data_IF_358097448137
#
_entry.id   IF_358097448137
#
_cell.length_a   1.000
_cell.length_b   1.000
_cell.length_c   1.000
_cell.angle_alpha   90.00
_cell.angle_beta   90.00
_cell.angle_gamma   90.00
#
_symmetry.space_group_name_H-M   'P 1'
#
loop_
_entity.id
_entity.type
_entity.pdbx_description
1 polymer ?
#
# COMPACT_ATOMS: atom_id res chain seq x y z
N UNK A 1 -13.88 14.26 -9.19
CA UNK A 1 -14.51 13.68 -8.15
C UNK A 1 -15.05 12.47 -8.19
N UNK A 2 -15.10 11.55 -9.22
CA UNK A 2 -15.32 9.84 -9.49
C UNK A 2 -14.65 8.72 -8.62
N UNK A 3 -13.42 9.62 -7.63
CA UNK A 3 -12.54 8.68 -6.00
C UNK A 3 -13.82 9.25 -5.33
N UNK A 4 -14.30 10.38 -5.29
CA UNK A 4 -14.69 10.48 -3.66
C UNK A 4 -16.57 10.64 -3.76
N UNK A 5 -16.78 10.34 -5.05
CA UNK A 5 -18.33 9.66 -5.23
C UNK A 5 -18.78 7.90 -5.07
N UNK A 6 -16.98 7.37 -5.49
CA UNK A 6 -17.11 5.59 -4.97
C UNK A 6 -17.03 5.56 -3.82
N UNK A 7 -16.50 6.21 -2.54
CA UNK A 7 -15.26 5.98 -1.80
C UNK A 7 -16.28 6.92 -0.79
N UNK A 8 -17.09 8.16 -1.02
CA UNK A 8 -17.18 8.97 0.35
C UNK A 8 -15.88 9.76 0.04
N UNK A 9 -16.93 10.74 1.61
CA UNK A 9 -15.76 12.31 1.87
C UNK A 9 -14.51 11.73 2.51
N UNK A 10 -14.66 10.41 3.21
CA UNK A 10 -13.29 10.80 4.13
C UNK A 10 -12.66 9.41 4.48
N UNK A 11 -13.39 8.86 3.60
CA UNK A 11 -12.83 7.08 3.69
C UNK A 11 -12.17 6.61 4.78
N UNK A 12 -13.01 6.75 6.07
CA UNK A 12 -12.07 6.60 6.96
C UNK A 12 -11.93 5.20 7.17
N UNK A 13 -12.80 4.11 6.86
CA UNK A 13 -11.98 2.63 7.23
C UNK A 13 -11.02 2.58 6.59
N UNK A 14 -10.54 3.04 5.14
CA UNK A 14 -9.27 2.90 4.26
C UNK A 14 -8.15 3.79 5.25
N UNK A 15 -8.42 4.86 5.68
CA UNK A 15 -7.51 5.23 6.80
C UNK A 15 -7.12 4.28 7.84
N UNK A 16 -8.13 3.67 8.00
CA UNK A 16 -7.63 3.09 9.32
C UNK A 16 -7.04 2.23 9.29
N UNK A 17 -7.18 1.01 7.76
CA UNK A 17 -6.41 0.26 7.27
C UNK A 17 -5.07 0.36 6.51
N UNK A 18 -5.39 1.64 6.76
CA UNK A 18 -3.65 2.41 6.07
C UNK A 18 -2.44 2.44 7.18
N UNK A 19 -3.24 2.53 8.43
CA UNK A 19 -2.79 3.29 9.37
C UNK A 19 -2.05 1.87 9.62
N UNK A 20 -2.80 0.68 10.41
CA UNK A 20 -2.56 -0.67 10.46
C UNK A 20 -1.92 -1.31 9.88
N UNK A 21 -1.88 -1.13 8.25
CA UNK A 21 -1.31 -1.85 7.61
C UNK A 21 0.31 -1.42 7.64
N UNK A 22 0.58 -0.03 7.86
CA UNK A 22 1.64 0.98 8.24
C UNK A 22 2.60 0.26 9.35
N UNK A 23 2.12 -0.06 10.75
CA UNK A 23 2.19 -1.10 11.95
C UNK A 23 2.82 -1.98 11.21
N UNK A 24 1.98 -3.25 10.81
CA UNK A 24 2.21 -4.64 10.16
C UNK A 24 3.32 -4.56 9.34
N UNK A 25 3.91 -3.22 8.20
CA UNK A 25 4.69 -3.69 7.36
C UNK A 25 6.01 -3.53 8.55
N UNK A 26 6.24 -2.16 9.20
CA UNK A 26 7.22 -1.77 10.03
C UNK A 26 7.81 -3.22 11.04
N UNK A 27 6.47 -3.59 11.83
CA UNK A 27 6.57 -5.34 12.31
C UNK A 27 7.09 -6.15 11.18
N UNK A 28 6.44 -6.84 10.29
CA UNK A 28 6.83 -7.91 9.96
C UNK A 28 8.48 -7.22 9.26
N UNK A 29 9.03 -6.25 8.66
CA UNK A 29 10.23 -6.22 7.96
C UNK A 29 11.78 -5.62 9.00
N UNK A 30 10.76 -5.60 10.15
CA UNK A 30 12.04 -5.56 11.72
C UNK A 30 11.73 -7.00 12.39
N UNK A 31 11.08 -8.34 12.03
CA UNK A 31 11.02 -9.35 13.17
C UNK A 31 11.25 -10.61 11.78
N UNK A 32 11.44 -10.22 10.47
CA UNK A 32 11.67 -10.99 10.09
C UNK A 32 13.10 -10.88 9.17
N UNK A 33 13.58 -11.98 8.64
CA UNK A 33 15.03 -12.26 7.92
C UNK A 33 14.79 -11.58 6.82
N UNK A 34 13.49 -12.31 5.52
CA UNK A 34 13.71 -11.95 4.45
C UNK A 34 12.13 -10.94 4.76
N UNK A 35 12.50 -9.67 4.83
CA UNK A 35 12.17 -8.51 4.41
C UNK A 35 11.56 -7.91 2.93
N UNK A 36 11.02 -6.66 2.61
CA UNK A 36 10.58 -6.17 1.32
C UNK A 36 8.88 -6.70 1.45
N UNK A 37 8.33 -6.46 2.71
CA UNK A 37 7.00 -6.39 2.83
C UNK A 37 6.49 -4.97 2.40
N UNK A 38 5.48 -4.63 2.11
CA UNK A 38 5.08 -3.03 1.77
C UNK A 38 3.76 -3.01 2.32
N UNK A 39 3.56 -1.65 2.01
CA UNK A 39 2.15 -1.61 3.40
C UNK A 39 1.21 -2.33 2.13
N UNK A 40 1.11 -2.09 0.99
CA UNK A 40 0.02 -2.66 0.00
C UNK A 40 0.06 -4.54 0.27
N UNK A 41 0.87 -4.91 1.03
CA UNK A 41 0.82 -6.57 1.43
C UNK A 41 -0.22 -6.91 2.14
N UNK A 42 -0.57 -5.44 3.36
CA UNK A 42 -1.68 -5.75 4.06
C UNK A 42 -3.05 -4.57 4.05
N UNK A 43 -3.01 -4.56 2.77
CA UNK A 43 -3.96 -3.75 2.33
C UNK A 43 -4.63 -4.00 1.10
N UNK A 44 -5.81 -5.23 2.19
CA UNK A 44 -6.83 -6.52 0.58
C UNK A 44 -7.21 -5.36 -0.05
N UNK A 45 -7.98 -3.82 0.32
CA UNK A 45 -8.80 -3.43 -0.26
C UNK A 45 -8.05 -2.03 -1.37
N UNK A 46 -7.19 -1.79 -1.27
CA UNK A 46 -6.35 -1.19 -1.98
C UNK A 46 -5.09 -1.46 -2.53
N UNK A 47 -5.31 -1.40 -4.10
CA UNK A 47 -4.19 -2.31 -4.87
C UNK A 47 -2.75 -1.05 -5.11
N UNK A 48 -1.62 -2.17 -5.27
CA UNK A 48 -0.51 -1.32 -5.20
C UNK A 48 -0.11 -0.60 -6.27
N UNK A 49 0.28 0.96 -6.26
CA UNK A 49 0.11 1.97 -7.69
C UNK A 49 1.13 1.00 -8.88
N UNK A 50 0.24 1.82 -10.29
CA UNK A 50 1.13 0.80 -11.41
C UNK A 50 2.45 1.40 -11.55
N UNK A 51 3.41 0.96 -11.72
CA UNK A 51 4.86 1.02 -12.11
C UNK A 51 4.63 2.41 -13.38
N UNK A 52 5.06 3.29 -13.10
CA UNK A 52 5.15 4.30 -14.64
C UNK A 52 6.69 3.08 -15.45
N UNK A 53 6.54 3.16 -16.86
CA UNK A 53 7.51 2.75 -17.69
C UNK A 53 9.13 2.82 -17.48
N UNK A 54 9.23 4.52 -17.33
CA UNK A 54 10.25 4.36 -16.18
C UNK A 54 11.22 3.76 -14.92
N UNK A 55 10.56 3.70 -13.96
CA UNK A 55 10.13 2.66 -12.90
C UNK A 55 10.18 1.49 -13.42
N UNK A 56 9.18 1.00 -14.34
CA UNK A 56 10.02 -0.47 -14.63
C UNK A 56 11.19 -0.88 -15.29
N UNK A 57 11.30 0.05 -15.67
CA UNK A 57 13.02 0.16 -16.95
C UNK A 57 13.77 -0.42 -15.68
N UNK A 58 13.98 1.13 -14.47
CA UNK A 58 15.10 1.35 -13.38
C UNK A 58 15.04 -0.60 -12.78
N UNK A 59 13.78 -1.61 -12.51
CA UNK A 59 13.79 -2.24 -11.67
C UNK A 59 14.38 -3.21 -12.39
N UNK A 60 14.19 -3.28 -13.69
CA UNK A 60 15.08 -4.39 -14.89
C UNK A 60 16.22 -4.49 -14.89
N UNK A 61 17.00 -3.75 -14.86
CA UNK A 61 18.10 -2.98 -15.21
C UNK A 61 19.22 -3.51 -14.30
#
# INVERSE_FOLDING_TARGET
MKYRSRRGSLHLGMRFERGTALLATLYANTHTKDGGYTVYDFMPHESAPALTLEEAMKIWA
#
